data_IF_922006001129
#
_entry.id   IF_922006001129
#
_cell.length_a   1.000
_cell.length_b   1.000
_cell.length_c   1.000
_cell.angle_alpha   90.00
_cell.angle_beta   90.00
_cell.angle_gamma   90.00
#
_symmetry.space_group_name_H-M   'P 1'
#
loop_
_entity.id
_entity.type
_entity.pdbx_description
1 polymer ?
#
# COMPACT_ATOMS: atom_id res chain seq x y z
N UNK A 1 4.73 -13.10 9.60
CA UNK A 1 5.75 -12.32 10.23
C UNK A 1 4.91 -10.27 9.91
N UNK A 2 5.08 -10.01 11.05
CA UNK A 2 4.51 -8.53 11.23
C UNK A 2 5.26 -7.96 10.19
N UNK A 3 4.72 -6.55 9.26
CA UNK A 3 5.81 -6.38 8.63
C UNK A 3 6.17 -5.30 9.47
N UNK A 4 7.97 -4.91 9.04
CA UNK A 4 8.97 -4.04 9.71
C UNK A 4 8.60 -3.12 8.79
N UNK A 5 7.90 -1.76 9.74
CA UNK A 5 8.40 -0.45 8.73
C UNK A 5 9.58 -0.32 9.33
N UNK A 6 10.53 -0.02 7.98
CA UNK A 6 11.74 0.24 8.28
C UNK A 6 11.42 1.94 6.94
N UNK A 7 11.65 3.34 7.93
CA UNK A 7 11.94 4.02 6.69
C UNK A 7 13.59 4.09 6.46
N UNK A 8 13.86 5.11 5.11
CA UNK A 8 14.78 4.83 4.46
C UNK A 8 16.16 5.31 5.29
N UNK A 9 16.10 5.92 6.74
CA UNK A 9 16.85 5.81 7.64
C UNK A 9 17.59 4.70 8.62
N UNK A 10 16.48 4.14 9.01
CA UNK A 10 16.27 2.63 9.63
C UNK A 10 17.55 1.83 8.78
N UNK A 11 16.98 1.62 7.32
CA UNK A 11 17.61 0.82 6.08
C UNK A 11 19.28 1.02 6.14
N UNK A 12 19.78 2.42 6.21
CA UNK A 12 20.66 3.12 5.99
C UNK A 12 21.73 2.37 7.49
N UNK A 13 20.77 2.50 8.72
CA UNK A 13 21.84 2.31 9.96
C UNK A 13 21.99 1.16 9.68
N UNK A 14 21.34 0.20 9.15
CA UNK A 14 22.01 -1.31 9.02
C UNK A 14 22.79 -1.63 8.09
N UNK A 15 22.54 -0.92 7.12
CA UNK A 15 23.73 -1.12 5.75
C UNK A 15 25.24 -0.89 6.56
N UNK A 16 24.85 0.91 7.29
CA UNK A 16 26.09 1.39 7.99
C UNK A 16 26.74 -0.14 8.59
N UNK A 17 26.38 -0.61 9.30
CA UNK A 17 26.71 -1.93 10.34
C UNK A 17 27.70 -2.67 9.67
N UNK A 18 26.81 -3.37 8.86
CA UNK A 18 27.82 -4.16 7.54
C UNK A 18 28.91 -4.22 6.51
N UNK A 19 28.27 -2.40 6.22
CA UNK A 19 29.34 -1.55 5.46
C UNK A 19 29.58 -0.57 5.88
N UNK A 20 30.69 -0.03 6.93
CA UNK A 20 31.06 1.14 7.52
C UNK A 20 32.06 2.09 6.51
N UNK A 21 31.73 3.24 6.58
CA UNK A 21 31.85 4.37 5.21
C UNK A 21 30.87 4.41 4.53
N UNK A 22 30.11 3.64 3.93
CA UNK A 22 29.02 3.51 2.80
C UNK A 22 28.47 5.01 2.65
N UNK A 23 27.96 5.86 1.68
CA UNK A 23 26.87 7.46 1.41
C UNK A 23 25.71 6.84 1.98
N UNK A 24 25.15 7.73 2.77
CA UNK A 24 23.50 7.69 2.91
C UNK A 24 23.32 7.83 1.13
N UNK A 25 23.46 8.97 0.73
CA UNK A 25 22.98 9.28 -0.50
C UNK A 25 22.87 7.62 -1.49
N UNK A 26 24.47 7.24 -1.35
CA UNK A 26 24.15 5.60 -2.51
C UNK A 26 23.19 5.14 -1.97
N UNK A 27 23.52 4.88 -0.71
CA UNK A 27 22.19 3.74 -0.57
C UNK A 27 20.77 4.19 -0.73
N UNK A 28 20.45 5.65 -0.49
CA UNK A 28 19.16 5.69 -0.85
C UNK A 28 18.43 5.75 -2.58
N UNK A 29 20.04 6.02 -3.24
CA UNK A 29 19.75 5.82 -4.56
C UNK A 29 19.56 4.50 -4.93
N UNK A 30 19.59 3.63 -4.19
CA UNK A 30 19.75 1.96 -4.63
C UNK A 30 18.39 1.60 -4.07
N UNK A 31 18.01 2.20 -2.83
CA UNK A 31 16.41 1.96 -2.34
C UNK A 31 15.48 2.39 -3.34
N UNK A 32 15.91 3.69 -3.96
CA UNK A 32 15.09 4.24 -5.29
C UNK A 32 14.92 3.63 -6.44
N UNK A 33 16.20 2.93 -6.96
CA UNK A 33 16.45 2.13 -8.07
C UNK A 33 15.39 0.90 -7.99
N UNK A 34 15.62 -0.38 -6.68
CA UNK A 34 14.66 -1.09 -6.40
C UNK A 34 13.40 -0.99 -6.47
N UNK A 35 12.52 0.51 -5.92
CA UNK A 35 11.65 0.58 -5.60
C UNK A 35 10.88 1.08 -7.44
N UNK A 36 11.84 1.62 -8.17
CA UNK A 36 11.53 1.59 -9.28
C UNK A 36 11.49 0.30 -10.41
N UNK A 37 12.35 -0.54 -9.64
CA UNK A 37 12.05 -2.12 -10.38
C UNK A 37 10.96 -2.83 -10.11
N UNK A 38 10.89 -2.86 -8.70
CA UNK A 38 9.75 -3.54 -8.03
C UNK A 38 8.67 -2.70 -8.92
N UNK A 39 8.68 -1.73 -9.00
CA UNK A 39 7.17 -1.32 -9.75
C UNK A 39 6.82 -2.02 -10.94
N UNK A 40 7.74 -2.03 -11.96
CA UNK A 40 7.86 -2.90 -13.35
C UNK A 40 6.78 -4.59 -13.15
N UNK A 41 7.48 -5.17 -11.75
CA UNK A 41 7.01 -6.09 -12.27
C UNK A 41 5.47 -6.01 -11.82
N UNK A 42 4.76 -7.52 -11.63
CA UNK A 42 3.50 -7.82 -11.72
C UNK A 42 3.55 -8.10 -10.08
N UNK A 43 3.33 -7.34 -9.30
CA UNK A 43 2.86 -7.75 -7.70
C UNK A 43 1.88 -9.06 -7.54
N UNK A 44 2.15 -9.76 -7.07
CA UNK A 44 1.01 -10.55 -6.37
C UNK A 44 0.02 -9.50 -5.64
N UNK A 45 -1.12 -9.92 -6.93
CA UNK A 45 -2.47 -9.28 -6.01
C UNK A 45 -3.11 -10.38 -5.23
N UNK A 46 -3.14 -9.95 -3.92
CA UNK A 46 -4.34 -10.83 -3.13
C UNK A 46 -5.43 -10.53 -3.02
N UNK A 47 -6.31 -11.71 -3.28
CA UNK A 47 -7.85 -10.98 -2.52
C UNK A 47 -8.59 -10.89 -1.25
N UNK A 48 -8.70 -10.32 -0.61
CA UNK A 48 -9.47 -10.13 0.34
C UNK A 48 -11.22 -9.66 0.75
N UNK A 49 -11.68 -10.62 1.22
CA UNK A 49 -13.29 -10.57 1.62
C UNK A 49 -13.23 -9.60 3.09
N UNK A 50 -13.87 -8.40 2.70
CA UNK A 50 -14.54 -7.56 3.95
C UNK A 50 -15.93 -7.33 3.78
N UNK A 51 -15.95 -7.74 5.07
CA UNK A 51 -17.68 -7.15 5.11
C UNK A 51 -17.47 -5.48 5.08
N UNK A 52 -18.63 -4.75 4.55
CA UNK A 52 -19.04 -3.18 4.86
C UNK A 52 -19.73 -3.14 6.19
N UNK A 53 -19.18 -2.00 6.63
CA UNK A 53 -19.90 -1.11 7.74
C UNK A 53 -21.20 -1.02 7.10
N UNK A 54 -22.89 -1.30 8.17
CA UNK A 54 -23.61 -1.38 7.27
C UNK A 54 -24.34 -0.28 6.80
N UNK A 55 -24.73 0.50 5.46
CA UNK A 55 -24.85 1.59 5.06
C UNK A 55 -23.44 2.51 4.41
N UNK A 56 -23.23 2.55 4.46
CA UNK A 56 -21.51 2.67 3.56
C UNK A 56 -21.31 1.99 2.44
N UNK A 57 -21.47 3.23 1.38
CA UNK A 57 -20.39 2.56 0.06
C UNK A 57 -18.99 3.13 -0.28
N UNK A 58 -18.11 2.90 0.92
CA UNK A 58 -17.06 3.57 0.66
C UNK A 58 -16.25 2.37 2.08
N UNK A 59 -14.53 2.37 1.60
CA UNK A 59 -13.68 1.69 2.74
C UNK A 59 -12.93 2.62 3.10
N UNK A 60 -12.31 2.50 4.31
CA UNK A 60 -10.90 3.19 4.95
C UNK A 60 -9.82 2.05 5.01
N UNK A 61 -8.48 2.56 5.31
CA UNK A 61 -8.11 1.57 5.55
C UNK A 61 -7.45 1.58 7.01
N UNK A 62 -7.42 1.34 8.28
CA UNK A 62 -6.87 1.97 9.29
C UNK A 62 -5.54 1.13 9.24
N UNK A 63 -4.74 1.63 10.43
CA UNK A 63 -3.32 1.38 10.02
C UNK A 63 -3.31 0.08 11.17
N UNK A 64 -4.51 -0.20 12.43
CA UNK A 64 -4.20 -1.06 12.83
C UNK A 64 -4.48 -2.57 12.14
N UNK A 65 -4.11 -2.95 11.08
CA UNK A 65 -4.50 -4.70 10.57
C UNK A 65 -3.03 -5.36 10.84
N UNK A 66 -3.65 -7.09 10.41
CA UNK A 66 -2.75 -7.58 10.42
C UNK A 66 -2.09 -7.94 9.04
N UNK A 67 -2.16 -7.41 8.19
CA UNK A 67 -1.81 -7.27 6.67
C UNK A 67 -1.31 -6.16 6.63
N UNK A 68 -0.18 -5.96 5.91
CA UNK A 68 0.61 -4.64 5.44
C UNK A 68 0.11 -4.53 3.81
N UNK A 69 -0.77 -3.66 3.74
CA UNK A 69 -1.28 -3.78 2.43
C UNK A 69 -0.54 -2.64 1.86
N UNK A 70 0.33 -2.67 0.66
CA UNK A 70 1.31 -2.09 -0.32
C UNK A 70 0.46 -0.77 -1.03
N UNK A 71 -0.62 -1.69 -1.55
CA UNK A 71 -1.47 -0.85 -2.61
C UNK A 71 -2.96 -1.80 -2.83
N UNK A 72 -3.73 -1.12 -2.80
CA UNK A 72 -4.91 -1.60 -3.19
C UNK A 72 -5.07 -1.10 -4.55
N UNK A 73 -5.77 -2.27 -5.34
CA UNK A 73 -6.24 -1.86 -6.73
C UNK A 73 -7.23 -1.42 -6.82
N UNK A 74 -8.35 -2.40 -6.76
CA UNK A 74 -9.79 -2.29 -6.42
C UNK A 74 -10.38 -2.78 -5.52
N UNK A 75 -11.75 -1.79 -5.11
CA UNK A 75 -12.40 -3.04 -4.37
C UNK A 75 -14.11 -2.95 -4.34
N UNK A 76 -14.50 -4.34 -4.39
CA UNK A 76 -15.23 -4.16 -5.02
C UNK A 76 -16.99 -5.11 -4.06
N UNK A 77 -18.32 -4.39 -4.25
CA UNK A 77 -19.17 -5.34 -2.98
C UNK A 77 -20.37 -6.17 -3.78
N UNK A 78 -20.34 -7.10 -3.31
CA UNK A 78 -21.82 -8.03 -4.04
C UNK A 78 -22.95 -7.06 -3.27
N UNK A 79 -23.97 -6.54 -4.71
CA UNK A 79 -25.23 -5.60 -3.90
C UNK A 79 -26.37 -6.64 -4.00
N UNK A 80 -27.44 -6.23 -3.67
CA UNK A 80 -29.17 -7.03 -3.22
C UNK A 80 -29.10 -7.87 -5.15
N UNK A 81 -28.92 -7.39 -5.93
CA UNK A 81 -29.09 -7.43 -7.23
C UNK A 81 -28.02 -8.77 -7.78
N UNK A 82 -27.20 -9.16 -6.77
CA UNK A 82 -26.08 -10.43 -6.88
C UNK A 82 -24.92 -9.48 -7.78
N UNK A 83 -25.18 -8.20 -7.74
CA UNK A 83 -24.21 -7.60 -8.92
C UNK A 83 -22.76 -7.10 -8.12
N UNK A 84 -21.57 -7.17 -8.99
CA UNK A 84 -20.56 -6.35 -7.87
C UNK A 84 -20.21 -4.98 -8.36
N UNK A 85 -20.48 -3.96 -7.39
CA UNK A 85 -20.16 -2.24 -7.64
C UNK A 85 -18.66 -2.28 -7.11
N UNK A 86 -18.37 -1.25 -7.86
CA UNK A 86 -16.97 -0.53 -7.34
C UNK A 86 -17.54 0.56 -6.64
N UNK A 87 -16.88 0.42 -5.28
CA UNK A 87 -16.74 1.41 -4.03
C UNK A 87 -15.02 2.36 -4.03
N UNK A 88 -14.83 3.40 -3.68
CA UNK A 88 -14.57 4.15 -3.72
C UNK A 88 -13.42 4.39 -2.27
N UNK A 89 -12.16 4.38 -2.36
CA UNK A 89 -11.59 4.70 -1.06
C UNK A 89 -11.66 5.62 -0.18
N UNK A 90 -11.85 6.03 0.74
CA UNK A 90 -11.59 7.37 1.34
C UNK A 90 -9.86 7.53 2.04
N UNK A 91 -9.92 8.63 1.88
CA UNK A 91 -8.33 8.97 1.54
C UNK A 91 -8.41 10.54 2.56
N UNK A 92 -7.55 10.59 3.77
CA UNK A 92 -7.95 12.00 4.64
C UNK A 92 -9.49 12.56 4.66
N UNK A 93 -10.48 11.35 5.14
CA UNK A 93 -12.22 11.47 5.09
C UNK A 93 -12.71 12.29 3.58
N UNK A 94 -11.80 12.56 3.00
CA UNK A 94 -12.26 12.77 1.28
C UNK A 94 -12.32 11.64 0.24
N UNK A 95 -13.33 11.37 -0.39
CA UNK A 95 -13.85 10.64 -1.84
C UNK A 95 -12.72 11.52 -2.70
N UNK A 96 -11.45 10.66 -3.24
CA UNK A 96 -10.56 11.02 -4.28
C UNK A 96 -11.00 11.17 -5.37
N UNK A 97 -11.73 12.55 -6.05
CA UNK A 97 -11.93 12.37 -7.21
C UNK A 97 -11.47 12.78 -8.38
N UNK A 98 -10.65 11.24 -9.07
CA UNK A 98 -10.04 11.37 -10.04
C UNK A 98 -10.89 12.05 -11.35
N UNK A 99 -10.73 13.67 -11.68
CA UNK A 99 -11.75 13.91 -12.49
C UNK A 99 -10.51 12.83 -13.91
N UNK A 100 -11.78 12.19 -14.43
CA UNK A 100 -11.25 11.86 -15.74
C UNK A 100 -12.28 12.73 -16.78
N UNK A 101 -11.25 13.45 -17.79
CA UNK A 101 -12.06 13.58 -18.59
C UNK A 101 -10.72 13.51 -20.23
#
# INVERSE_FOLDING_TARGET
>A
MAAIEFNGKKIYSRVLQAVPGVSENYVKNLINEALIDLGQYNLKTEYAKADLAHNQLWYGLADDRAVTINKVFRCSVLNDAGEYIRIPRLSNQDIKITHTE
#
